data_IF_384822692358
#
_entry.id   IF_384822692358
#
_cell.length_a   1.000
_cell.length_b   1.000
_cell.length_c   1.000
_cell.angle_alpha   90.00
_cell.angle_beta   90.00
_cell.angle_gamma   90.00
#
_symmetry.space_group_name_H-M   'P 1'
#
loop_
_entity.id
_entity.type
_entity.pdbx_description
1 polymer ?
#
# COMPACT_ATOMS: atom_id res chain seq x y z
N UNK A 1 50.15 -37.69 10.43
CA UNK A 1 50.72 -38.34 9.84
C UNK A 1 49.90 -39.71 9.93
N UNK A 2 49.77 -40.16 8.35
CA UNK A 2 49.25 -41.27 7.96
C UNK A 2 48.59 -42.71 8.56
N UNK A 3 47.06 -42.51 8.19
CA UNK A 3 46.10 -43.13 7.62
C UNK A 3 46.58 -44.87 7.41
N UNK A 4 45.57 -45.68 8.23
CA UNK A 4 44.88 -46.60 7.42
C UNK A 4 45.46 -48.27 7.28
N UNK A 5 45.33 -49.16 7.70
CA UNK A 5 44.59 -50.18 7.13
C UNK A 5 43.67 -50.96 7.77
N UNK A 6 41.81 -50.98 7.23
CA UNK A 6 41.37 -52.01 7.10
C UNK A 6 40.15 -52.15 5.98
N UNK A 7 40.09 -53.21 5.51
CA UNK A 7 39.03 -53.28 4.40
C UNK A 7 37.50 -53.58 4.85
N UNK A 8 36.34 -53.29 4.36
CA UNK A 8 35.22 -53.37 4.69
C UNK A 8 34.34 -52.38 3.57
N UNK A 9 33.95 -52.96 2.56
CA UNK A 9 32.84 -52.55 1.06
C UNK A 9 31.23 -52.41 2.15
N UNK A 10 30.56 -51.42 1.97
CA UNK A 10 29.06 -51.73 2.91
C UNK A 10 28.95 -50.99 1.96
N UNK A 11 28.46 -51.83 0.80
CA UNK A 11 27.03 -51.32 -0.15
C UNK A 11 25.96 -51.20 0.57
N UNK A 12 25.51 -49.56 1.39
CA UNK A 12 24.29 -49.54 1.53
C UNK A 12 23.36 -48.69 0.77
N UNK A 13 22.08 -49.25 0.79
CA UNK A 13 21.30 -48.78 -0.12
C UNK A 13 21.14 -46.83 -0.11
N UNK A 14 22.16 -46.46 -1.39
CA UNK A 14 21.83 -45.19 -1.44
C UNK A 14 20.57 -44.81 -1.49
N UNK A 15 20.06 -43.98 0.12
CA UNK A 15 18.90 -43.20 0.18
C UNK A 15 19.89 -41.86 -0.54
N UNK A 16 18.75 -41.98 -1.84
CA UNK A 16 18.68 -40.48 -2.38
C UNK A 16 17.35 -39.75 -1.72
N UNK A 17 18.12 -38.98 -0.84
CA UNK A 17 16.97 -38.13 -0.31
C UNK A 17 16.67 -37.30 -1.69
N UNK A 18 15.68 -37.87 -2.84
CA UNK A 18 15.29 -37.35 -3.98
C UNK A 18 14.98 -35.58 -3.30
N UNK A 19 15.79 -34.85 -3.35
CA UNK A 19 15.46 -33.24 -3.13
C UNK A 19 14.19 -33.09 -4.26
N UNK A 20 12.91 -33.71 -3.99
CA UNK A 20 11.83 -33.11 -4.67
C UNK A 20 11.62 -31.80 -4.42
N UNK A 21 11.80 -30.40 -5.40
CA UNK A 21 12.03 -29.70 -5.23
C UNK A 21 10.48 -29.26 -5.26
N UNK A 22 10.37 -28.76 -3.53
CA UNK A 22 8.94 -27.88 -3.39
C UNK A 22 8.73 -27.22 -4.24
N UNK A 23 8.65 -26.66 -5.52
CA UNK A 23 7.74 -25.80 -6.36
C UNK A 23 6.77 -25.28 -5.31
N UNK A 24 6.75 -24.51 -4.29
CA UNK A 24 5.43 -23.69 -3.94
C UNK A 24 5.14 -22.89 -5.17
N UNK A 25 4.09 -23.33 -5.61
CA UNK A 25 3.59 -22.27 -6.70
C UNK A 25 2.90 -21.31 -5.92
N UNK A 26 3.70 -19.95 -5.68
CA UNK A 26 2.39 -18.71 -5.38
C UNK A 26 1.54 -18.93 -6.14
N UNK A 27 0.31 -19.29 -5.68
CA UNK A 27 -1.01 -19.05 -5.82
C UNK A 27 -1.57 -17.53 -6.25
N UNK A 28 -1.31 -16.60 -7.04
CA UNK A 28 -1.61 -15.26 -7.48
C UNK A 28 -2.89 -15.08 -7.52
N UNK A 29 -3.21 -13.73 -7.09
CA UNK A 29 -4.25 -13.31 -7.21
C UNK A 29 -4.79 -12.55 -8.41
N UNK A 30 -4.11 -13.36 -9.67
CA UNK A 30 -4.46 -12.68 -11.03
C UNK A 30 -5.75 -13.31 -11.29
N UNK A 31 -6.45 -12.75 -12.05
CA UNK A 31 -8.05 -12.54 -12.13
C UNK A 31 -8.82 -13.07 -11.20
N UNK A 32 -9.08 -12.79 -9.80
CA UNK A 32 -9.46 -12.78 -9.23
C UNK A 32 -9.96 -11.34 -8.08
N UNK A 33 -11.00 -11.86 -7.52
CA UNK A 33 -11.67 -10.65 -6.59
C UNK A 33 -11.88 -10.66 -5.07
N UNK A 34 -11.41 -9.50 -3.92
CA UNK A 34 -12.21 -9.75 -2.97
C UNK A 34 -13.39 -8.92 -2.79
N UNK A 35 -14.60 -9.82 -1.92
CA UNK A 35 -15.80 -9.59 -2.00
C UNK A 35 -16.27 -9.01 -0.75
N UNK A 36 -16.44 -8.01 -0.22
CA UNK A 36 -17.17 -7.66 1.02
C UNK A 36 -18.68 -7.13 0.94
N UNK A 37 -19.45 -8.44 1.06
CA UNK A 37 -20.49 -8.01 1.25
C UNK A 37 -21.54 -7.47 1.76
N UNK A 38 -21.45 -7.15 2.92
CA UNK A 38 -21.91 -6.47 3.68
C UNK A 38 -20.92 -5.88 4.85
N UNK A 39 -21.39 -4.77 5.36
CA UNK A 39 -20.67 -3.95 6.39
C UNK A 39 -20.02 -4.65 8.12
N UNK A 40 -19.14 -4.24 7.73
CA UNK A 40 -18.77 -5.40 9.35
C UNK A 40 -17.29 -4.81 9.71
N UNK A 41 -16.82 -4.90 11.11
CA UNK A 41 -15.90 -4.07 11.79
C UNK A 41 -14.62 -5.24 11.70
N UNK A 42 -14.71 -6.14 11.26
CA UNK A 42 -13.75 -7.46 11.36
C UNK A 42 -13.28 -7.99 10.08
N UNK A 43 -14.00 -7.65 8.56
CA UNK A 43 -13.63 -7.97 7.39
C UNK A 43 -12.63 -7.09 6.74
N UNK A 44 -11.19 -7.39 6.63
CA UNK A 44 -10.58 -7.11 5.62
C UNK A 44 -9.42 -7.61 5.26
N UNK A 45 -8.38 -7.57 4.44
CA UNK A 45 -7.76 -8.27 3.77
C UNK A 45 -6.15 -7.34 4.34
N UNK A 46 -5.09 -8.70 5.00
CA UNK A 46 -3.92 -8.14 4.81
C UNK A 46 -3.51 -8.09 3.63
N UNK A 47 -2.60 -7.37 3.32
CA UNK A 47 -1.33 -7.63 2.17
C UNK A 47 0.14 -7.36 2.88
N UNK A 48 1.08 -8.71 2.43
CA UNK A 48 2.14 -8.43 3.37
C UNK A 48 3.00 -8.23 2.01
N UNK A 49 3.82 -6.95 2.08
CA UNK A 49 4.87 -6.08 0.95
C UNK A 49 6.06 -7.39 1.19
N UNK A 50 6.20 -7.46 -0.03
CA UNK A 50 7.97 -8.08 -0.41
C UNK A 50 8.76 -7.35 0.48
N UNK A 51 8.80 -5.79 0.29
CA UNK A 51 9.60 -4.94 0.53
C UNK A 51 8.51 -3.93 1.23
N UNK A 52 9.48 -3.13 2.36
CA UNK A 52 8.47 -1.42 2.84
C UNK A 52 8.28 -0.70 1.52
N UNK A 53 7.24 -0.21 1.94
CA UNK A 53 7.06 0.94 0.87
C UNK A 53 7.67 2.02 1.26
N UNK A 54 8.21 2.58 -0.48
CA UNK A 54 9.34 3.67 -0.25
C UNK A 54 8.34 5.11 -0.38
N UNK A 55 8.41 5.93 1.13
CA UNK A 55 7.29 6.60 1.07
C UNK A 55 7.85 8.02 0.48
N UNK A 56 9.15 8.23 -0.30
CA UNK A 56 10.00 8.95 -0.59
C UNK A 56 9.37 9.58 -2.25
N UNK A 57 8.67 8.52 -3.17
CA UNK A 57 7.69 8.28 -4.33
C UNK A 57 6.88 6.89 -4.22
N UNK A 58 6.15 7.18 -4.61
CA UNK A 58 5.05 5.60 -4.74
C UNK A 58 3.78 5.74 -5.81
N UNK A 59 3.90 4.92 -6.30
CA UNK A 59 2.35 4.43 -7.01
C UNK A 59 1.22 3.55 -6.48
N UNK A 60 0.26 3.33 -6.30
CA UNK A 60 -1.11 2.89 -5.42
C UNK A 60 -1.55 2.46 -6.63
N UNK A 61 -2.35 1.29 -7.04
CA UNK A 61 -2.94 1.21 -8.17
C UNK A 61 -4.21 -0.21 -7.59
N UNK A 62 -5.36 0.11 -7.72
CA UNK A 62 -6.53 -0.68 -6.94
C UNK A 62 -7.71 -0.87 -8.41
N UNK A 63 -8.67 -1.76 -8.76
CA UNK A 63 -9.37 -1.92 -9.20
C UNK A 63 -10.94 -2.38 -8.45
N UNK A 64 -11.78 -1.69 -7.81
CA UNK A 64 -12.80 -1.35 -6.91
C UNK A 64 -13.65 -1.56 -7.84
N UNK A 65 -15.07 -1.29 -7.64
CA UNK A 65 -16.15 -1.41 -7.24
C UNK A 65 -16.96 -1.53 -6.10
N UNK A 66 -18.09 -0.43 -5.68
CA UNK A 66 -18.89 -0.35 -4.85
C UNK A 66 -20.24 0.28 -4.73
N UNK A 67 -21.60 -0.66 -4.57
CA UNK A 67 -23.01 0.02 -4.30
C UNK A 67 -23.11 1.14 -3.21
N UNK A 68 -21.99 1.05 -2.29
CA UNK A 68 -22.68 1.66 -0.84
C UNK A 68 -22.69 3.42 -1.41
N UNK A 69 -23.65 4.61 -1.28
CA UNK A 69 -23.86 5.58 -1.16
C UNK A 69 -22.70 6.61 -1.25
N UNK A 70 -22.78 7.66 -1.66
CA UNK A 70 -22.21 8.54 -1.26
C UNK A 70 -21.90 9.05 0.22
N UNK A 71 -22.81 9.12 1.08
CA UNK A 71 -22.98 10.04 2.31
C UNK A 71 -22.35 8.69 3.28
N UNK A 72 -21.54 7.94 2.58
CA UNK A 72 -20.57 6.79 3.50
C UNK A 72 -19.16 6.67 3.24
N UNK A 73 -18.20 7.41 4.63
CA UNK A 73 -16.42 7.12 4.47
C UNK A 73 -16.79 5.19 3.85
N UNK A 74 -15.42 5.30 3.16
CA UNK A 74 -14.90 4.07 2.89
C UNK A 74 -13.27 4.18 3.16
N UNK A 75 -12.78 2.97 3.58
CA UNK A 75 -11.15 3.17 3.72
C UNK A 75 -11.01 2.23 2.39
N UNK A 76 -10.41 2.59 1.35
CA UNK A 76 -10.39 2.19 0.21
C UNK A 76 -8.48 0.98 0.17
N UNK A 77 -7.95 2.18 1.18
CA UNK A 77 -6.55 1.37 1.21
C UNK A 77 -5.82 2.06 2.44
N UNK A 78 -5.04 1.28 3.36
CA UNK A 78 -4.82 1.80 4.49
C UNK A 78 -3.31 0.89 4.76
N UNK A 79 -1.93 1.46 5.30
CA UNK A 79 -0.39 1.21 5.07
C UNK A 79 -0.02 2.16 6.52
N UNK A 80 -0.16 0.90 7.12
CA UNK A 80 0.38 1.50 8.84
C UNK A 80 2.18 1.00 8.93
N UNK A 81 2.73 1.69 9.56
CA UNK A 81 4.07 1.61 10.47
C UNK A 81 3.58 1.29 11.74
N UNK A 82 4.51 0.65 12.72
CA UNK A 82 4.77 0.44 14.21
C UNK A 82 3.96 1.83 14.32
N UNK A 83 4.32 3.37 14.35
CA UNK A 83 3.51 4.43 15.61
C UNK A 83 2.73 4.68 15.05
N UNK A 84 2.15 5.05 13.30
CA UNK A 84 1.48 6.10 12.89
C UNK A 84 0.67 5.15 11.41
N UNK A 85 -0.25 5.50 11.10
CA UNK A 85 -1.00 5.48 10.14
C UNK A 85 -0.58 6.18 8.81
N UNK A 86 0.30 5.47 8.22
CA UNK A 86 1.64 5.97 7.30
C UNK A 86 0.95 6.86 5.84
N UNK A 87 0.24 5.85 5.27
CA UNK A 87 -0.48 6.10 4.05
C UNK A 87 -1.99 5.35 4.10
N UNK A 88 -2.88 6.49 4.13
CA UNK A 88 -4.64 6.44 4.04
C UNK A 88 -5.04 6.27 2.66
N UNK A 89 -5.74 5.68 2.08
CA UNK A 89 -7.04 6.00 0.96
C UNK A 89 -8.01 6.22 1.34
N UNK A 90 -9.13 6.81 1.11
CA UNK A 90 -10.58 7.00 1.35
C UNK A 90 -11.17 7.48 0.28
N UNK A 91 -12.80 7.59 0.32
CA UNK A 91 -13.66 8.00 -0.26
C UNK A 91 -14.53 8.44 1.08
N UNK A 92 -14.72 9.87 1.08
CA UNK A 92 -15.33 10.89 1.92
C UNK A 92 -16.42 10.84 2.19
N UNK A 93 -17.31 10.81 3.09
CA UNK A 93 -18.58 11.15 2.76
C UNK A 93 -19.50 12.26 2.13
N UNK A 94 -18.82 12.91 1.47
CA UNK A 94 -19.13 13.90 0.18
C UNK A 94 -19.02 13.52 -1.26
N UNK A 95 -18.32 12.21 -0.95
CA UNK A 95 -18.17 11.56 -2.29
C UNK A 95 -16.56 11.77 -2.29
N UNK A 96 -16.17 12.45 -2.09
CA UNK A 96 -14.56 13.40 -2.42
C UNK A 96 -13.39 11.90 -2.34
N UNK A 97 -12.52 12.08 -3.24
CA UNK A 97 -11.43 10.48 -2.55
C UNK A 97 -10.20 11.51 -2.29
N UNK A 98 -9.99 10.88 -1.18
CA UNK A 98 -8.79 11.52 -0.16
C UNK A 98 -7.48 10.84 -0.10
N UNK A 99 -6.49 11.16 0.19
CA UNK A 99 -5.04 10.14 0.68
C UNK A 99 -4.39 11.06 1.89
N UNK A 100 -4.58 10.49 2.81
CA UNK A 100 -3.75 10.99 4.08
C UNK A 100 -2.06 10.13 4.02
N UNK A 101 -1.10 11.46 4.21
CA UNK A 101 0.46 10.91 4.35
C UNK A 101 0.72 11.20 5.47
N UNK A 102 1.32 10.32 6.55
CA UNK A 102 1.65 11.01 7.56
C UNK A 102 0.74 12.38 8.39
N UNK A 103 -0.38 11.82 8.60
CA UNK A 103 -1.34 13.29 9.25
C UNK A 103 -2.22 14.17 8.49
N UNK A 104 -1.71 14.34 7.32
CA UNK A 104 -2.03 15.71 6.53
C UNK A 104 -2.77 14.82 5.21
N UNK A 105 -3.72 15.47 4.69
CA UNK A 105 -4.52 14.70 4.02
C UNK A 105 -5.11 15.92 2.42
N UNK A 106 -5.14 15.10 1.44
CA UNK A 106 -5.45 16.13 0.19
C UNK A 106 -6.75 15.32 -0.55
N UNK A 107 -7.50 16.16 -0.93
CA UNK A 107 -8.85 15.74 -0.87
C UNK A 107 -9.00 16.21 -3.03
N UNK A 108 -9.71 15.14 -3.29
CA UNK A 108 -9.90 15.20 -4.88
C UNK A 108 -11.43 14.96 -5.17
N UNK A 109 -11.86 15.92 -6.05
CA UNK A 109 -13.09 15.79 -6.44
C UNK A 109 -13.39 14.90 -7.96
N UNK A 110 -13.11 13.86 -7.44
CA UNK A 110 -13.13 13.13 -8.73
C UNK A 110 -14.86 12.33 -9.09
N UNK A 111 -14.78 11.99 -10.37
CA UNK A 111 -16.21 11.30 -10.68
C UNK A 111 -16.11 10.05 -9.19
N UNK A 112 -17.83 9.64 -9.25
CA UNK A 112 -18.09 9.09 -8.18
C UNK A 112 -17.49 7.29 -8.16
N UNK A 113 -17.61 6.76 -7.76
CA UNK A 113 -16.67 5.49 -7.19
C UNK A 113 -18.81 4.85 -7.45
N UNK A 114 -18.76 3.51 -8.37
CA UNK A 114 -19.89 2.77 -9.03
C UNK A 114 -19.64 1.57 -8.81
N UNK A 115 -20.88 0.92 -8.79
CA UNK A 115 -21.16 -0.53 -9.31
C UNK A 115 -20.29 -1.18 -10.55
N UNK A 116 -19.43 -0.05 -11.64
CA UNK A 116 -18.69 -0.30 -12.80
C UNK A 116 -17.14 -0.07 -11.88
N UNK A 117 -16.65 -1.51 -12.33
CA UNK A 117 -15.10 -1.78 -12.01
C UNK A 117 -14.27 -0.60 -12.53
N UNK A 118 -13.70 0.35 -11.94
CA UNK A 118 -12.81 1.48 -12.02
C UNK A 118 -11.72 1.13 -11.34
N UNK A 119 -10.84 1.78 -12.40
CA UNK A 119 -8.99 1.66 -12.03
C UNK A 119 -8.73 2.93 -11.38
N UNK A 120 -8.34 2.90 -10.04
CA UNK A 120 -7.56 3.56 -9.61
C UNK A 120 -5.93 3.80 -9.15
N UNK A 121 -5.80 5.19 -9.31
CA UNK A 121 -4.82 5.07 -9.12
C UNK A 121 -3.69 5.78 -8.53
N UNK A 122 -2.61 6.19 -7.57
CA UNK A 122 -2.62 7.78 -6.57
C UNK A 122 -0.75 7.40 -7.08
N UNK A 123 -0.80 8.68 -7.50
CA UNK A 123 1.04 8.72 -7.50
C UNK A 123 1.22 9.90 -6.44
N UNK A 124 2.51 9.80 -5.74
CA UNK A 124 2.98 10.90 -4.98
C UNK A 124 4.29 10.84 -4.68
N UNK A 125 4.88 11.72 -4.57
CA UNK A 125 6.31 12.75 -4.70
C UNK A 125 6.80 13.34 -3.79
N UNK A 126 7.86 12.93 -2.76
CA UNK A 126 8.12 13.68 -1.39
C UNK A 126 8.86 15.00 -2.03
N UNK A 127 9.46 15.21 -2.78
CA UNK A 127 10.61 16.17 -3.44
C UNK A 127 9.51 17.67 -3.64
N UNK A 128 8.78 17.44 -4.13
CA UNK A 128 8.19 18.25 -5.24
C UNK A 128 6.18 18.79 -4.46
N UNK A 129 5.69 16.97 -3.92
CA UNK A 129 4.50 17.27 -3.09
C UNK A 129 3.55 16.82 -4.32
N UNK A 130 3.73 16.93 -5.21
CA UNK A 130 2.87 16.63 -6.65
C UNK A 130 2.27 15.15 -6.14
N UNK A 131 1.16 15.30 -6.17
CA UNK A 131 -0.08 14.38 -6.33
C UNK A 131 -0.95 14.01 -7.17
N UNK A 132 -1.08 12.90 -7.62
CA UNK A 132 -2.71 12.57 -8.32
C UNK A 132 -3.13 11.61 -8.86
N UNK A 133 -4.37 11.65 -8.77
CA UNK A 133 -4.97 10.59 -8.98
C UNK A 133 -5.13 10.04 -10.46
N UNK A 134 -5.76 8.46 -11.00
CA UNK A 134 -5.40 8.33 -12.16
C UNK A 134 -6.93 7.49 -12.10
N UNK A 135 -8.25 8.07 -12.71
CA UNK A 135 -9.32 6.83 -12.43
C UNK A 135 -9.76 6.92 -14.22
N UNK A 136 -9.49 5.59 -14.67
CA UNK A 136 -9.80 5.09 -15.87
C UNK A 136 -9.17 5.27 -16.69
N UNK A 137 -7.29 5.33 -16.48
CA UNK A 137 -6.62 6.08 -17.16
C UNK A 137 -6.65 7.20 -17.72
N UNK A 138 -7.55 8.39 -16.96
CA UNK A 138 -7.59 10.19 -16.95
C UNK A 138 -7.26 10.57 -15.63
N UNK A 139 -5.98 11.00 -15.77
CA UNK A 139 -5.10 11.99 -14.83
C UNK A 139 -6.22 13.20 -13.96
N UNK A 140 -6.00 13.37 -13.01
CA UNK A 140 -6.25 14.48 -12.36
C UNK A 140 -6.00 15.50 -12.75
N UNK A 141 -6.12 16.78 -12.46
CA UNK A 141 -5.39 18.09 -11.68
C UNK A 141 -4.87 17.96 -10.37
N UNK A 142 -3.85 18.07 -10.42
CA UNK A 142 -2.93 17.95 -9.04
C UNK A 142 -3.97 19.41 -7.89
N UNK A 143 -4.53 19.13 -6.54
CA UNK A 143 -5.41 20.15 -5.97
C UNK A 143 -4.38 21.49 -5.89
N UNK A 144 -3.17 21.31 -5.90
CA UNK A 144 -2.08 22.35 -5.68
C UNK A 144 -1.80 22.72 -7.00
N UNK A 145 -2.33 22.50 -8.15
CA UNK A 145 -2.49 23.24 -9.19
C UNK A 145 -3.33 24.73 -9.40
N UNK A 146 -4.43 24.73 -8.76
CA UNK A 146 -4.91 25.77 -8.62
C UNK A 146 -5.15 26.85 -7.33
N UNK A 147 -4.07 26.45 -6.61
CA UNK A 147 -3.64 27.48 -5.59
C UNK A 147 -2.86 28.12 -5.34
N UNK A 148 -1.88 27.55 -6.00
CA UNK A 148 -0.47 28.36 -5.78
C UNK A 148 -0.17 29.30 -7.01
N UNK A 149 -1.26 30.27 -7.15
CA UNK A 149 -1.16 32.06 -6.81
C UNK A 149 -0.46 32.59 -5.67
N UNK A 150 -1.19 32.01 -4.39
CA UNK A 150 -0.92 33.06 -3.34
C UNK A 150 -0.01 32.48 -2.24
N UNK A 151 0.46 31.16 -2.28
CA UNK A 151 1.49 30.58 -0.66
C UNK A 151 2.32 29.58 -1.37
N UNK A 152 3.12 30.34 -1.71
CA UNK A 152 4.68 30.61 -1.71
C UNK A 152 4.96 31.39 -0.17
N UNK A 153 5.79 29.74 0.49
CA UNK A 153 6.30 30.16 1.45
C UNK A 153 5.66 29.76 2.53
N UNK A 154 6.04 27.78 2.91
CA UNK A 154 6.49 27.96 3.98
C UNK A 154 7.48 26.65 3.67
N UNK A 155 8.90 27.61 4.22
CA UNK A 155 9.92 26.73 4.51
C UNK A 155 10.01 25.67 5.57
N UNK A 156 10.87 24.53 4.82
CA UNK A 156 10.96 23.60 5.85
C UNK A 156 11.72 23.85 7.32
N UNK A 157 10.68 23.58 8.12
CA UNK A 157 11.08 24.00 9.58
C UNK A 157 11.41 22.50 10.23
N UNK A 158 12.74 21.94 10.48
CA UNK A 158 13.59 21.71 11.27
C UNK A 158 13.40 21.73 12.51
N UNK A 159 11.87 20.85 12.94
CA UNK A 159 12.03 20.67 14.49
C UNK A 159 12.71 19.58 14.78
N UNK A 160 14.46 20.15 15.69
CA UNK A 160 15.43 19.54 16.34
C UNK A 160 14.78 19.54 17.92
N UNK A 161 15.21 18.78 18.85
CA UNK A 161 14.84 18.19 20.05
C UNK A 161 14.38 18.92 21.04
N UNK A 162 13.24 18.78 21.60
CA UNK A 162 12.80 19.78 22.93
C UNK A 162 13.04 18.20 23.96
N UNK A 163 13.95 18.30 24.59
CA UNK A 163 14.04 17.60 26.37
C UNK A 163 13.19 17.95 26.96
N UNK A 164 13.07 16.70 28.27
CA UNK A 164 12.18 16.68 29.05
C UNK A 164 12.39 18.27 29.86
N UNK A 165 11.58 18.09 31.30
CA UNK A 165 11.65 17.44 32.69
C UNK A 165 10.18 16.93 32.88
N UNK A 166 10.37 15.83 33.81
CA UNK A 166 9.42 15.07 34.60
C UNK A 166 9.10 16.32 35.52
N UNK A 167 8.42 16.02 36.85
CA UNK A 167 7.86 15.10 38.20
C UNK A 167 7.97 14.36 38.36
#
# INVERSE_FOLDING_TARGET
MFTYGNLGVLVGPLLLCGLIPSSASEVGLSGKSLIFPYETDYSYVRLTPQKPLELSAFTLCMRLATELQEDRQIILFAYRTGDFDELNVWREKDGRISFYLSGDGVSFNLPPLTTFKTSLCLTWESKTGLSAFWMNGIRSASPSSLLLSHLLLCPISFANPVSSPSP
#
